data_IF_096155520912
#
_entry.id   IF_096155520912
#
_cell.length_a   1.000
_cell.length_b   1.000
_cell.length_c   1.000
_cell.angle_alpha   90.00
_cell.angle_beta   90.00
_cell.angle_gamma   90.00
#
_symmetry.space_group_name_H-M   'P 1'
#
loop_
_entity.id
_entity.type
_entity.pdbx_description
1 polymer ?
#
# COMPACT_ATOMS: atom_id res chain seq x y z
N UNK A 1 17.92 -32.51 -11.84
CA UNK A 1 17.13 -30.96 -11.80
C UNK A 1 15.72 -30.76 -11.46
N UNK A 2 15.65 -30.20 -10.80
CA UNK A 2 13.98 -30.05 -9.99
C UNK A 2 12.94 -28.84 -10.38
N UNK A 3 12.11 -29.57 -11.22
CA UNK A 3 11.12 -28.46 -11.98
C UNK A 3 10.62 -27.36 -10.59
N UNK A 4 10.43 -27.86 -9.77
CA UNK A 4 9.86 -27.39 -8.10
C UNK A 4 10.88 -26.24 -7.86
N UNK A 5 11.89 -26.08 -7.70
CA UNK A 5 12.80 -25.11 -7.61
C UNK A 5 12.67 -24.45 -8.63
N UNK A 6 12.92 -24.09 -9.51
CA UNK A 6 12.89 -22.87 -10.97
C UNK A 6 11.57 -21.96 -10.48
N UNK A 7 10.47 -23.24 -10.35
CA UNK A 7 9.08 -22.36 -10.19
C UNK A 7 9.29 -21.73 -8.62
N UNK A 8 9.58 -22.12 -7.71
CA UNK A 8 10.08 -21.46 -6.53
C UNK A 8 10.29 -19.95 -6.71
N UNK A 9 11.86 -20.32 -7.67
CA UNK A 9 12.61 -19.03 -7.73
C UNK A 9 11.72 -18.24 -8.24
N UNK A 10 11.34 -18.60 -9.37
CA UNK A 10 10.87 -17.22 -10.27
C UNK A 10 9.79 -16.68 -9.30
N UNK A 11 9.27 -17.49 -8.61
CA UNK A 11 7.95 -16.88 -7.58
C UNK A 11 8.45 -15.98 -7.04
N UNK A 12 9.42 -16.23 -6.11
CA UNK A 12 10.14 -15.45 -5.27
C UNK A 12 10.80 -14.35 -5.37
N UNK A 13 11.19 -14.14 -6.87
CA UNK A 13 11.58 -12.79 -7.53
C UNK A 13 10.63 -12.03 -7.75
N UNK A 14 9.35 -12.79 -8.60
CA UNK A 14 7.97 -11.62 -8.70
C UNK A 14 7.71 -10.92 -7.16
N UNK A 15 7.85 -11.81 -6.39
CA UNK A 15 7.40 -11.12 -4.86
C UNK A 15 8.41 -10.44 -4.53
N UNK A 16 9.13 -10.43 -4.70
CA UNK A 16 10.22 -9.22 -4.43
C UNK A 16 10.12 -7.98 -5.17
N UNK A 17 10.09 -8.78 -6.60
CA UNK A 17 9.70 -7.33 -7.48
C UNK A 17 8.62 -6.38 -7.20
N UNK A 18 7.52 -7.38 -6.65
CA UNK A 18 6.25 -6.40 -6.23
C UNK A 18 7.01 -5.64 -4.90
N UNK A 19 7.08 -6.37 -3.73
CA UNK A 19 7.12 -5.74 -2.77
C UNK A 19 8.25 -4.12 -2.72
N UNK A 20 9.36 -4.37 -3.92
CA UNK A 20 10.05 -3.28 -4.06
C UNK A 20 9.43 -1.99 -5.03
N UNK A 21 8.94 -2.37 -5.45
CA UNK A 21 7.47 -1.42 -6.57
C UNK A 21 6.43 -0.81 -5.78
N UNK A 22 5.36 -1.45 -5.15
CA UNK A 22 4.59 -1.31 -4.48
C UNK A 22 4.38 0.03 -3.39
N UNK A 23 3.92 0.33 -3.58
CA UNK A 23 3.63 1.86 -2.91
C UNK A 23 1.92 2.33 -2.17
N UNK A 24 1.99 3.19 -1.83
CA UNK A 24 0.43 3.55 -1.15
C UNK A 24 -0.51 3.54 -1.82
N UNK A 25 -0.05 3.77 -3.13
CA UNK A 25 -1.42 4.15 -4.38
C UNK A 25 -1.78 2.72 -4.76
N UNK A 26 -1.14 1.97 -5.17
CA UNK A 26 -0.92 0.09 -5.04
C UNK A 26 -1.91 -0.25 -5.00
N UNK A 27 -1.66 -0.22 -3.20
CA UNK A 27 -2.12 -0.61 -2.25
C UNK A 27 -3.46 0.21 -2.19
N UNK A 28 -3.74 1.48 -2.39
CA UNK A 28 -4.91 1.66 -2.10
C UNK A 28 -5.78 1.28 -3.02
N UNK A 29 -5.57 1.26 -4.26
CA UNK A 29 -6.45 0.76 -5.46
C UNK A 29 -6.54 -0.46 -5.18
N UNK A 30 -5.98 -1.38 -4.58
CA UNK A 30 -6.42 -2.98 -3.98
C UNK A 30 -7.07 -3.08 -3.27
N UNK A 31 -7.08 -2.31 -1.90
CA UNK A 31 -8.13 -1.96 -0.80
C UNK A 31 -9.59 -1.63 -1.84
N UNK A 32 -9.21 -0.76 -2.36
CA UNK A 32 -10.60 -0.18 -2.26
C UNK A 32 -11.22 -0.86 -4.01
N UNK A 33 -10.86 -2.08 -4.51
CA UNK A 33 -11.27 -3.21 -5.78
C UNK A 33 -12.10 -3.74 -5.26
N UNK A 34 -12.55 -4.45 -6.10
CA UNK A 34 -13.52 -5.12 -6.15
C UNK A 34 -13.35 -6.57 -5.30
N UNK A 35 -11.84 -6.99 -5.00
CA UNK A 35 -11.76 -8.05 -4.18
C UNK A 35 -11.89 -7.92 -2.28
N UNK A 36 -11.41 -6.58 -2.12
CA UNK A 36 -11.53 -5.92 -1.24
C UNK A 36 -12.43 -4.51 -0.52
N UNK A 37 -13.11 -4.32 -1.04
CA UNK A 37 -14.16 -3.38 -0.89
C UNK A 37 -15.01 -3.65 -0.03
N UNK A 38 -15.81 -4.33 -0.28
CA UNK A 38 -17.09 -4.76 0.94
C UNK A 38 -16.33 -5.31 2.30
N UNK A 39 -15.00 -5.41 2.30
CA UNK A 39 -14.80 -6.20 3.53
C UNK A 39 -13.86 -4.83 4.47
N UNK A 40 -13.44 -4.24 3.73
CA UNK A 40 -12.49 -2.78 3.90
C UNK A 40 -13.51 -1.88 4.84
N UNK A 41 -14.50 -1.60 3.58
CA UNK A 41 -15.88 -0.77 4.16
C UNK A 41 -16.99 -1.47 5.70
N UNK A 42 -16.84 -2.79 5.31
CA UNK A 42 -17.67 -3.69 6.86
C UNK A 42 -16.85 -3.44 8.51
N UNK A 43 -15.40 -3.03 8.10
CA UNK A 43 -14.36 -2.91 9.50
C UNK A 43 -13.69 -1.34 9.35
N UNK A 44 -14.52 -0.67 8.60
CA UNK A 44 -14.07 1.52 8.78
C UNK A 44 -15.06 1.56 10.45
N UNK A 45 -14.49 1.71 10.71
CA UNK A 45 -15.23 2.80 12.38
C UNK A 45 -15.68 3.93 11.77
N UNK A 46 -16.63 4.17 12.53
CA UNK A 46 -17.66 4.98 12.45
C UNK A 46 -17.16 6.50 12.16
N UNK A 47 -16.43 6.97 10.77
CA UNK A 47 -16.14 8.04 10.08
C UNK A 47 -15.59 9.48 11.41
N UNK A 48 -14.31 9.59 11.24
CA UNK A 48 -13.62 10.79 11.87
C UNK A 48 -12.79 11.51 10.55
N UNK A 49 -13.57 12.45 9.86
CA UNK A 49 -12.45 13.00 8.75
C UNK A 49 -11.53 14.06 9.43
N UNK A 50 -10.34 12.64 9.23
CA UNK A 50 -9.01 12.94 9.26
C UNK A 50 -8.23 13.50 7.85
N UNK A 51 -7.17 14.02 7.93
CA UNK A 51 -6.26 14.60 6.96
C UNK A 51 -5.95 13.15 6.28
N UNK A 52 -5.62 12.00 6.82
CA UNK A 52 -5.36 10.55 6.11
C UNK A 52 -6.51 9.78 6.35
N UNK A 53 -7.62 9.74 5.49
CA UNK A 53 -8.62 8.55 5.56
C UNK A 53 -8.39 7.38 6.66
N UNK A 54 -9.22 6.70 6.91
CA UNK A 54 -8.56 4.95 7.40
C UNK A 54 -7.90 4.01 6.30
N UNK A 55 -8.88 4.17 5.10
CA UNK A 55 -8.10 3.34 3.74
C UNK A 55 -6.96 4.05 3.19
N UNK A 56 -6.28 5.35 3.36
CA UNK A 56 -5.24 5.51 2.98
C UNK A 56 -4.26 5.70 4.03
N UNK A 57 -4.56 5.52 5.35
CA UNK A 57 -3.70 5.43 6.59
C UNK A 57 -3.75 3.69 6.30
N UNK A 58 -4.22 2.82 6.09
CA UNK A 58 -3.92 1.47 6.00
C UNK A 58 -3.10 1.42 4.50
N UNK A 59 -3.33 2.12 3.90
CA UNK A 59 -2.46 1.22 2.08
C UNK A 59 -1.31 2.55 2.69
N UNK A 60 -0.75 3.37 3.44
CA UNK A 60 0.17 3.58 3.65
C UNK A 60 1.11 2.60 5.16
N UNK A 61 0.28 2.12 5.46
CA UNK A 61 0.96 1.28 6.27
C UNK A 61 1.19 -0.21 5.69
N UNK A 62 0.47 -0.54 4.90
CA UNK A 62 1.36 -1.33 3.96
C UNK A 62 2.46 -1.40 3.03
N UNK A 63 2.35 -0.45 2.48
CA UNK A 63 3.82 0.04 1.82
C UNK A 63 4.78 0.13 2.60
N UNK A 64 5.03 0.70 3.55
CA UNK A 64 5.47 0.43 4.83
C UNK A 64 5.93 -0.45 5.19
N UNK A 65 5.25 -1.56 5.55
CA UNK A 65 5.56 -2.90 6.35
C UNK A 65 6.46 -3.31 4.91
N UNK A 66 6.08 -3.29 3.78
CA UNK A 66 6.35 -3.86 3.00
C UNK A 66 7.80 -3.16 2.33
N UNK A 67 8.20 -2.48 2.15
CA UNK A 67 9.49 -0.99 2.27
C UNK A 67 10.41 -1.84 2.65
N UNK A 68 12.16 -2.16 2.30
CA UNK A 68 13.38 -2.23 2.73
C UNK A 68 13.35 -1.68 4.21
N UNK A 69 13.29 -0.17 4.11
CA UNK A 69 13.49 0.51 4.89
C UNK A 69 12.41 0.84 6.31
N UNK A 70 11.24 0.45 5.98
CA UNK A 70 10.22 0.40 7.04
C UNK A 70 9.80 1.54 7.00
N UNK A 71 10.47 2.65 6.73
CA UNK A 71 10.17 4.25 7.76
C UNK A 71 8.76 4.92 7.43
N UNK A 72 8.65 5.15 8.58
CA UNK A 72 7.46 5.47 8.98
C UNK A 72 7.56 7.16 7.89
N UNK A 73 8.50 7.70 8.18
CA UNK A 73 8.92 9.69 8.14
C UNK A 73 8.52 9.09 6.31
N UNK A 74 9.28 8.24 6.00
CA UNK A 74 9.55 8.14 4.20
C UNK A 74 8.49 8.25 3.57
N UNK A 75 7.30 6.98 4.12
CA UNK A 75 5.93 6.85 3.41
C UNK A 75 5.04 8.33 4.00
N UNK A 76 4.94 8.86 4.84
CA UNK A 76 4.29 10.08 5.19
C UNK A 76 4.92 10.75 4.05
N UNK A 77 5.81 11.01 4.17
CA UNK A 77 6.43 12.36 3.17
C UNK A 77 6.41 12.35 1.94
N UNK A 78 6.62 10.93 1.47
CA UNK A 78 5.74 10.22 -0.16
C UNK A 78 3.91 11.10 -0.34
N UNK A 79 3.22 10.22 0.73
CA UNK A 79 2.05 10.62 1.02
C UNK A 79 1.38 12.14 0.87
N UNK A 80 2.45 12.98 0.98
CA UNK A 80 2.57 14.24 1.32
C UNK A 80 2.70 14.96 0.05
N UNK A 81 3.91 14.75 -0.94
CA UNK A 81 4.08 15.08 -2.25
C UNK A 81 3.13 14.77 -2.42
N UNK A 82 2.32 13.60 -2.61
CA UNK A 82 1.49 12.88 -3.92
C UNK A 82 0.13 13.88 -3.38
N UNK A 83 -0.50 13.89 -2.39
CA UNK A 83 -1.39 15.15 -2.24
C UNK A 83 -1.21 16.32 -2.71
N UNK A 84 -0.04 16.74 -2.69
CA UNK A 84 0.45 18.14 -3.81
C UNK A 84 0.05 18.12 -5.24
N UNK A 85 0.70 16.96 -5.65
CA UNK A 85 0.85 16.64 -7.24
C UNK A 85 -0.78 16.54 -7.77
N UNK A 86 -1.41 15.98 -6.34
CA UNK A 86 -3.20 15.54 -7.07
C UNK A 86 -3.52 17.06 -6.60
N UNK A 87 -2.96 18.08 -6.27
CA UNK A 87 -4.02 19.55 -6.06
C UNK A 87 -4.63 19.61 -4.49
N UNK A 88 -4.43 19.06 -3.76
CA UNK A 88 -4.83 18.32 -2.19
C UNK A 88 -3.77 19.61 -1.49
N UNK A 89 -4.24 20.23 -0.14
CA UNK A 89 -3.47 20.28 0.95
C UNK A 89 -2.52 19.97 1.45
N UNK A 90 -1.69 20.75 1.47
CA UNK A 90 -0.57 19.66 2.31
C UNK A 90 -0.95 19.17 3.46
N UNK A 91 0.08 18.79 3.86
CA UNK A 91 -0.69 17.76 5.16
C UNK A 91 0.01 18.92 6.47
#
# INVERSE_FOLDING_TARGET
>A
MHPSQHVRIHQQKRISAHAANSDSYEFFNLLTGPEFLDKVESLLPDHRERLFPPTETLSMFLAQAMSADRSCQNVVDDAAIKRLMGGLSAC
#
